data_IF_198570606432
#
_entry.id   IF_198570606432
#
_cell.length_a   1.000
_cell.length_b   1.000
_cell.length_c   1.000
_cell.angle_alpha   90.00
_cell.angle_beta   90.00
_cell.angle_gamma   90.00
#
_symmetry.space_group_name_H-M   'P 1'
#
loop_
_entity.id
_entity.type
_entity.pdbx_description
1 polymer ?
#
# COMPACT_ATOMS: atom_id res chain seq x y z
N UNK A 1 -44.21 -6.76 -24.79
CA UNK A 1 -43.88 -6.56 -23.40
C UNK A 1 -42.25 -6.77 -22.97
N UNK A 2 -41.88 -5.73 -22.12
CA UNK A 2 -40.45 -5.51 -21.58
C UNK A 2 -40.20 -6.97 -20.92
N UNK A 3 -39.30 -7.77 -21.55
CA UNK A 3 -38.55 -9.20 -21.06
C UNK A 3 -37.88 -8.67 -19.91
N UNK A 4 -38.84 -9.28 -18.85
CA UNK A 4 -38.41 -8.95 -17.12
C UNK A 4 -37.19 -10.06 -16.76
N UNK A 5 -36.86 -11.21 -17.52
CA UNK A 5 -35.69 -11.98 -16.79
C UNK A 5 -34.27 -11.30 -16.79
N UNK A 6 -34.40 -10.48 -18.13
CA UNK A 6 -32.98 -9.55 -18.32
C UNK A 6 -33.29 -8.54 -17.09
N UNK A 7 -33.83 -7.85 -16.65
CA UNK A 7 -33.68 -6.88 -15.68
C UNK A 7 -33.24 -7.91 -14.03
N UNK A 8 -34.07 -8.49 -14.34
CA UNK A 8 -34.30 -9.28 -13.01
C UNK A 8 -32.84 -9.61 -12.83
N UNK A 9 -31.86 -10.27 -13.67
CA UNK A 9 -30.45 -10.78 -13.81
C UNK A 9 -29.46 -9.90 -13.39
N UNK A 10 -29.63 -8.64 -13.91
CA UNK A 10 -28.98 -7.58 -13.76
C UNK A 10 -29.04 -6.84 -12.21
N UNK A 11 -30.19 -6.79 -12.14
CA UNK A 11 -30.73 -6.01 -10.29
C UNK A 11 -30.18 -7.51 -9.21
N UNK A 12 -30.48 -8.46 -9.74
CA UNK A 12 -29.76 -9.07 -9.33
C UNK A 12 -28.24 -8.92 -8.65
N UNK A 13 -27.46 -9.72 -9.94
CA UNK A 13 -26.47 -9.08 -9.83
C UNK A 13 -25.66 -7.74 -8.95
N UNK A 14 -26.68 -6.85 -9.26
CA UNK A 14 -26.65 -5.25 -8.66
C UNK A 14 -26.54 -5.57 -7.30
N UNK A 15 -27.54 -6.45 -6.67
CA UNK A 15 -27.65 -6.25 -5.09
C UNK A 15 -26.80 -7.17 -4.69
N UNK A 16 -26.27 -8.67 -5.52
CA UNK A 16 -25.14 -9.09 -4.89
C UNK A 16 -23.87 -8.23 -4.84
N UNK A 17 -23.56 -7.56 -5.31
CA UNK A 17 -22.40 -6.39 -5.23
C UNK A 17 -22.20 -5.34 -3.93
N UNK A 18 -23.27 -5.03 -3.62
CA UNK A 18 -23.71 -3.91 -2.29
C UNK A 18 -24.35 -4.21 -1.53
N UNK A 19 -24.41 -3.93 0.10
CA UNK A 19 -24.72 -4.59 0.82
C UNK A 19 -24.70 -3.05 1.78
N UNK A 20 -26.09 -3.32 3.13
CA UNK A 20 -25.29 -1.63 3.80
C UNK A 20 -25.55 -2.64 5.15
N UNK A 21 -24.53 -1.82 6.15
CA UNK A 21 -24.59 -2.34 7.33
C UNK A 21 -23.90 -0.85 8.40
N UNK A 22 -24.24 -0.80 9.73
CA UNK A 22 -23.78 -0.39 10.92
C UNK A 22 -22.15 -0.76 11.24
N UNK A 23 -21.54 0.11 11.48
CA UNK A 23 -19.94 0.01 11.68
C UNK A 23 -19.78 -0.20 13.10
N UNK A 24 -19.47 -1.69 13.56
CA UNK A 24 -19.87 -2.25 15.03
C UNK A 24 -18.86 -1.31 15.98
N UNK A 25 -17.68 -2.04 14.65
CA UNK A 25 -16.26 -2.23 15.34
C UNK A 25 -15.11 -1.76 14.45
N UNK A 26 -13.56 -0.78 14.85
CA UNK A 26 -12.89 -0.91 14.12
C UNK A 26 -11.43 -1.64 14.51
N UNK A 27 -11.06 -2.86 14.19
CA UNK A 27 -9.94 -3.19 13.97
C UNK A 27 -8.91 -2.69 13.99
N UNK A 28 -8.20 -2.49 12.77
CA UNK A 28 -7.24 -1.52 12.31
C UNK A 28 -7.66 -0.69 11.77
N UNK A 29 -6.57 0.20 10.46
CA UNK A 29 -6.22 0.96 9.66
C UNK A 29 -7.26 0.41 8.23
N UNK A 30 -7.33 -0.92 8.26
CA UNK A 30 -7.71 -1.07 7.08
C UNK A 30 -9.21 -2.36 7.26
N UNK A 31 -9.52 -3.11 8.53
CA UNK A 31 -10.09 -3.69 8.70
C UNK A 31 -11.19 -3.51 9.59
N UNK A 32 -12.55 -3.66 9.37
CA UNK A 32 -13.77 -3.43 10.24
C UNK A 32 -14.67 -4.45 10.71
N UNK A 33 -15.59 -4.03 11.29
CA UNK A 33 -16.84 -5.52 11.61
C UNK A 33 -18.11 -4.92 11.62
N UNK A 34 -18.55 -5.15 10.75
CA UNK A 34 -20.15 -5.47 10.26
C UNK A 34 -21.09 -6.38 10.25
N UNK A 35 -22.06 -6.16 11.09
CA UNK A 35 -23.30 -7.20 11.74
C UNK A 35 -22.42 -8.47 11.69
N UNK A 36 -21.43 -7.94 12.80
CA UNK A 36 -20.55 -9.48 12.99
C UNK A 36 -19.71 -10.06 12.38
N UNK A 37 -19.39 -9.03 10.81
CA UNK A 37 -18.65 -9.96 9.64
C UNK A 37 -17.75 -8.89 9.57
N UNK A 38 -16.62 -10.06 9.60
CA UNK A 38 -14.82 -8.79 9.65
C UNK A 38 -14.70 -8.04 7.68
N UNK A 39 -14.81 -7.15 7.56
CA UNK A 39 -14.65 -6.67 6.49
C UNK A 39 -12.76 -6.27 5.83
N UNK A 40 -12.24 -6.60 5.39
CA UNK A 40 -11.00 -5.75 5.03
C UNK A 40 -10.82 -4.91 3.99
N UNK A 41 -10.65 -3.83 3.70
CA UNK A 41 -10.85 -2.45 2.74
C UNK A 41 -10.03 -3.32 1.89
N UNK A 42 -10.77 -2.97 0.83
CA UNK A 42 -9.70 -3.28 -0.67
C UNK A 42 -9.19 -2.15 -1.40
N UNK A 43 -7.98 -2.23 -1.97
CA UNK A 43 -7.19 -1.88 -2.88
C UNK A 43 -6.17 -1.04 -2.22
N UNK A 44 -6.13 -1.29 -0.32
CA UNK A 44 -5.15 -0.21 0.46
C UNK A 44 -4.70 -1.33 1.50
N UNK A 45 -3.69 -1.06 1.84
CA UNK A 45 -2.96 -1.54 3.18
C UNK A 45 -2.09 -0.18 4.07
N UNK A 46 -3.10 -0.91 5.28
CA UNK A 46 -2.52 0.57 6.30
C UNK A 46 -0.75 0.00 6.75
N UNK A 47 -0.54 0.98 7.55
CA UNK A 47 0.86 0.51 8.30
C UNK A 47 0.26 -0.26 9.79
N UNK A 48 1.17 -1.70 10.14
CA UNK A 48 0.94 -2.39 11.00
C UNK A 48 0.99 -1.74 12.51
N UNK A 49 0.89 -3.04 13.38
CA UNK A 49 0.58 -1.91 14.73
C UNK A 49 2.38 -1.52 15.21
N UNK A 50 3.08 -1.68 14.69
CA UNK A 50 4.47 -0.97 15.16
C UNK A 50 5.07 -0.13 14.15
N UNK A 51 4.81 0.26 13.16
CA UNK A 51 5.05 1.34 12.18
C UNK A 51 4.05 2.33 12.55
N UNK A 52 4.93 3.22 11.79
CA UNK A 52 4.28 5.01 12.36
C UNK A 52 3.01 5.60 11.42
N UNK A 53 2.37 5.52 11.78
CA UNK A 53 1.14 6.25 11.80
C UNK A 53 -0.19 5.03 11.71
N UNK A 54 0.30 4.03 12.10
CA UNK A 54 -0.91 3.12 12.49
C UNK A 54 -1.86 3.39 13.27
N UNK A 55 -1.70 3.69 14.49
CA UNK A 55 -2.50 4.55 15.25
C UNK A 55 -3.77 5.39 14.77
N UNK A 56 -2.78 6.47 13.96
CA UNK A 56 -3.37 7.66 13.22
C UNK A 56 -3.93 7.36 12.13
N UNK A 57 -3.91 6.08 11.57
CA UNK A 57 -5.06 5.67 10.48
C UNK A 57 -5.87 4.75 10.92
N UNK A 58 -5.98 4.16 12.47
CA UNK A 58 -7.22 3.32 13.24
C UNK A 58 -8.03 4.45 13.40
N UNK A 59 -7.67 5.35 14.31
CA UNK A 59 -8.40 6.59 14.62
C UNK A 59 -9.08 7.17 13.44
N UNK A 60 -8.52 7.81 12.33
CA UNK A 60 -9.50 8.11 11.39
C UNK A 60 -10.59 7.34 10.76
N UNK A 61 -10.25 6.16 10.76
CA UNK A 61 -10.86 5.29 9.99
C UNK A 61 -12.67 5.20 11.20
N UNK A 62 -11.75 4.81 12.17
CA UNK A 62 -13.07 5.17 13.20
C UNK A 62 -13.35 6.35 13.48
N UNK A 63 -13.19 7.55 13.09
CA UNK A 63 -13.74 8.89 13.59
C UNK A 63 -14.59 9.07 12.30
N UNK A 64 -14.22 8.32 10.81
CA UNK A 64 -15.17 8.24 9.34
C UNK A 64 -15.88 7.41 9.89
N UNK A 65 -16.25 6.08 9.82
CA UNK A 65 -17.18 4.81 10.15
C UNK A 65 -18.10 4.49 11.46
N UNK A 66 -17.24 4.34 12.59
CA UNK A 66 -17.93 4.22 13.22
C UNK A 66 -19.22 4.42 14.33
N UNK A 67 -20.04 3.46 14.04
CA UNK A 67 -21.92 3.78 14.34
C UNK A 67 -22.12 4.50 13.45
N UNK A 68 -21.81 4.31 12.13
CA UNK A 68 -22.38 4.84 11.44
C UNK A 68 -22.67 4.03 10.46
N UNK A 69 -24.18 4.44 9.45
CA UNK A 69 -24.61 3.16 8.46
C UNK A 69 -23.55 3.10 7.25
N UNK A 70 -22.79 2.37 6.53
CA UNK A 70 -22.24 2.32 5.61
C UNK A 70 -22.63 1.60 3.70
N UNK A 71 -22.39 1.65 3.20
CA UNK A 71 -22.45 1.03 1.65
C UNK A 71 -21.55 0.07 1.40
N UNK A 72 -21.05 -0.81 1.21
CA UNK A 72 -20.49 -1.94 1.06
C UNK A 72 -20.52 -2.23 -0.23
N UNK A 73 -19.55 -2.62 -0.85
CA UNK A 73 -18.85 -2.80 -2.14
C UNK A 73 -18.35 -3.69 -2.64
N UNK A 74 -18.67 -4.90 -2.20
CA UNK A 74 -17.59 -5.90 -2.58
C UNK A 74 -16.89 -6.14 -4.01
N UNK A 75 -15.92 -6.42 -3.73
CA UNK A 75 -14.76 -7.05 -4.82
C UNK A 75 -15.37 -8.16 -6.34
N UNK A 76 -14.08 -8.18 -6.88
CA UNK A 76 -14.62 -9.51 -7.54
C UNK A 76 -14.35 -10.80 -6.75
N UNK A 77 -13.37 -10.81 -5.75
CA UNK A 77 -13.48 -11.73 -5.11
C UNK A 77 -14.25 -11.79 -3.93
N UNK A 78 -14.92 -12.29 -3.13
CA UNK A 78 -15.20 -11.92 -1.64
C UNK A 78 -15.26 -12.13 -1.04
N UNK A 79 -14.07 -12.78 -0.70
CA UNK A 79 -13.25 -13.17 0.50
C UNK A 79 -11.81 -13.81 0.14
N UNK A 80 -11.08 -13.25 1.70
CA UNK A 80 -9.74 -13.56 1.40
C UNK A 80 -9.34 -14.75 2.01
N UNK A 81 -8.07 -15.71 2.17
CA UNK A 81 -7.50 -16.54 2.94
C UNK A 81 -7.88 -16.65 4.28
N UNK A 82 -8.31 -15.28 5.12
CA UNK A 82 -8.22 -15.43 6.55
C UNK A 82 -9.99 -15.71 6.63
N UNK A 83 -10.85 -15.51 5.82
CA UNK A 83 -12.48 -15.53 5.76
C UNK A 83 -13.19 -14.33 5.86
N UNK A 84 -12.18 -13.31 5.72
CA UNK A 84 -12.59 -11.69 5.90
C UNK A 84 -12.85 -11.34 4.17
N UNK A 85 -14.53 -10.66 4.48
CA UNK A 85 -14.89 -9.79 3.52
C UNK A 85 -13.86 -9.24 2.48
N UNK A 86 -14.19 -9.19 1.53
CA UNK A 86 -12.97 -7.63 0.59
C UNK A 86 -13.67 -6.97 0.08
N UNK A 87 -14.00 -5.69 0.43
CA UNK A 87 -14.85 -4.17 0.26
C UNK A 87 -14.53 -3.24 -0.17
N UNK A 88 -15.09 -2.16 -0.86
CA UNK A 88 -14.84 -1.19 -0.57
C UNK A 88 -15.45 -0.19 -0.03
N UNK A 89 -15.57 0.70 1.00
CA UNK A 89 -16.56 1.52 1.84
C UNK A 89 -17.07 2.69 0.86
N UNK A 90 -18.20 2.99 1.09
CA UNK A 90 -19.06 4.31 0.51
C UNK A 90 -19.71 4.81 1.51
N UNK A 91 -19.85 6.26 1.86
CA UNK A 91 -20.56 7.28 2.79
C UNK A 91 -21.04 8.29 1.39
N UNK A 92 -22.13 7.91 1.10
CA UNK A 92 -22.41 9.15 0.14
C UNK A 92 -21.90 8.95 -0.88
N UNK A 93 -20.73 10.61 -1.32
CA UNK A 93 -20.17 10.45 -2.52
C UNK A 93 -18.95 9.87 -1.99
N UNK A 94 -18.39 9.53 -0.77
CA UNK A 94 -16.94 9.56 -0.12
C UNK A 94 -17.06 7.81 -0.77
N UNK A 95 -15.80 7.79 -0.94
CA UNK A 95 -14.20 6.15 -0.51
C UNK A 95 -13.67 6.58 0.27
N UNK A 96 -14.13 5.49 1.39
CA UNK A 96 -12.99 5.87 2.86
C UNK A 96 -12.01 5.44 2.19
N UNK A 97 -12.17 3.96 1.71
CA UNK A 97 -10.47 3.54 1.30
C UNK A 97 -9.80 4.87 0.32
N UNK A 98 -10.12 5.02 -0.55
CA UNK A 98 -9.35 6.63 -0.69
C UNK A 98 -8.99 7.70 -0.06
N UNK A 99 -10.08 7.98 0.85
CA UNK A 99 -9.51 8.95 2.24
C UNK A 99 -8.86 8.37 2.68
N UNK A 100 -8.61 7.20 3.25
CA UNK A 100 -7.39 6.53 4.14
C UNK A 100 -5.82 6.90 2.89
N UNK A 101 -5.91 6.81 1.79
CA UNK A 101 -4.67 7.10 1.36
C UNK A 101 -5.09 8.38 0.80
N UNK A 102 -5.41 9.15 0.52
CA UNK A 102 -5.59 10.59 0.58
C UNK A 102 -4.52 11.46 1.55
N UNK A 103 -5.01 10.79 2.85
CA UNK A 103 -4.44 12.04 3.81
C UNK A 103 -3.64 10.67 4.52
N UNK A 104 -2.29 10.34 3.46
CA UNK A 104 -1.74 9.29 3.41
C UNK A 104 -1.15 8.39 4.89
N UNK A 105 -2.26 7.52 5.40
CA UNK A 105 -2.72 6.48 6.28
C UNK A 105 -3.08 5.23 5.57
N UNK A 106 -2.95 5.02 4.22
CA UNK A 106 -2.63 3.77 3.57
C UNK A 106 -1.80 3.59 2.25
N UNK A 107 -0.86 2.57 2.00
CA UNK A 107 -0.37 2.94 0.56
C UNK A 107 -1.65 2.13 -0.42
N UNK A 108 -1.36 2.44 -1.65
CA UNK A 108 -2.22 1.84 -2.62
C UNK A 108 -1.93 0.20 -2.66
N UNK A 109 -2.36 -1.10 -2.29
CA UNK A 109 -2.31 -2.35 -3.02
C UNK A 109 -3.10 -2.66 -3.79
N UNK A 110 -2.87 -2.71 -5.31
CA UNK A 110 -3.94 -3.11 -6.26
C UNK A 110 -3.41 -4.18 -6.74
N UNK A 111 -3.97 -5.19 -6.35
CA UNK A 111 -3.92 -7.01 -7.11
C UNK A 111 -4.57 -7.26 -8.18
N UNK A 112 -5.63 -6.17 -8.42
CA UNK A 112 -6.85 -6.54 -9.86
C UNK A 112 -6.68 -4.83 -9.87
N UNK A 113 -7.05 -4.59 -11.07
CA UNK A 113 -7.45 -2.97 -11.84
C UNK A 113 -9.38 -3.40 -11.74
N UNK A 114 -9.72 -2.60 -11.19
CA UNK A 114 -11.69 -2.09 -11.25
C UNK A 114 -11.62 -0.99 -11.12
N UNK A 115 -12.65 -0.98 -11.05
CA UNK A 115 -12.96 0.93 -10.98
C UNK A 115 -12.92 1.66 -9.87
N UNK A 116 -12.19 1.20 -8.81
CA UNK A 116 -11.71 2.62 -7.77
C UNK A 116 -10.16 2.47 -8.04
N UNK A 117 -9.84 1.51 -9.06
CA UNK A 117 -8.13 1.99 -9.29
C UNK A 117 -8.18 2.99 -9.32
N UNK A 118 -8.72 4.18 -10.49
CA UNK A 118 -8.31 5.39 -10.33
C UNK A 118 -8.46 6.58 -9.17
N UNK A 119 -9.45 6.07 -8.72
CA UNK A 119 -9.82 7.23 -7.65
C UNK A 119 -8.71 6.77 -6.72
N UNK A 120 -8.45 5.74 -5.99
CA UNK A 120 -7.34 5.20 -5.13
C UNK A 120 -5.89 5.71 -5.93
N UNK A 121 -5.42 5.93 -7.12
CA UNK A 121 -4.29 6.80 -7.74
C UNK A 121 -4.50 8.48 -7.74
N UNK A 122 -5.43 8.54 -7.81
CA UNK A 122 -5.67 10.24 -7.47
C UNK A 122 -5.30 10.49 -5.89
N UNK A 123 -5.89 9.71 -5.37
CA UNK A 123 -6.26 9.62 -3.81
C UNK A 123 -4.62 9.85 -3.62
N UNK A 124 -3.43 8.64 -3.99
CA UNK A 124 -2.23 8.96 -3.58
C UNK A 124 -1.31 9.74 -4.34
N UNK A 125 -1.74 10.41 -5.87
CA UNK A 125 -1.13 11.53 -5.88
C UNK A 125 -1.63 13.07 -5.18
N UNK A 126 -2.60 12.68 -4.68
CA UNK A 126 -2.85 14.01 -3.73
C UNK A 126 -2.21 13.58 -2.64
N UNK A 127 -1.81 12.45 -1.87
CA UNK A 127 -1.21 12.60 -0.86
C UNK A 127 0.19 12.37 -1.08
N UNK A 128 0.80 12.48 -2.04
CA UNK A 128 2.23 12.82 -2.49
C UNK A 128 2.24 14.32 -2.48
N UNK A 129 1.34 15.32 -3.21
CA UNK A 129 1.26 16.49 -3.09
C UNK A 129 1.33 17.35 -2.24
N UNK A 130 0.27 17.03 -0.93
CA UNK A 130 0.26 17.46 0.38
C UNK A 130 1.51 16.81 1.29
N UNK A 131 2.27 15.94 1.18
CA UNK A 131 3.46 15.35 2.02
C UNK A 131 2.96 15.15 3.71
N UNK A 132 2.23 14.62 3.67
CA UNK A 132 1.33 14.16 5.07
C UNK A 132 1.69 12.27 5.34
N UNK A 133 1.80 12.22 7.00
CA UNK A 133 1.77 11.15 7.08
C UNK A 133 3.18 10.35 6.42
N UNK A 134 2.00 8.52 5.81
CA UNK A 134 2.98 8.11 4.75
C UNK A 134 3.44 8.94 3.46
N UNK A 135 3.05 9.63 3.23
CA UNK A 135 3.69 10.71 1.87
C UNK A 135 4.52 11.77 2.22
N UNK A 136 4.77 12.04 3.55
CA UNK A 136 6.28 13.31 4.07
C UNK A 136 7.28 12.38 3.39
N UNK A 137 7.87 13.61 2.84
CA UNK A 137 9.07 13.41 2.11
C UNK A 137 10.33 13.58 3.13
N UNK A 138 11.28 12.92 2.73
CA UNK A 138 12.39 12.94 3.78
C UNK A 138 13.02 13.90 3.17
N UNK A 139 13.47 14.80 4.77
CA UNK A 139 14.50 16.02 4.74
C UNK A 139 16.00 15.78 4.78
N UNK A 140 16.75 14.14 5.16
CA UNK A 140 17.71 13.57 4.79
C UNK A 140 18.03 14.19 3.65
N UNK A 141 19.36 15.00 3.64
CA UNK A 141 19.86 15.12 1.99
C UNK A 141 20.40 14.21 0.91
N UNK A 142 20.89 13.03 1.60
CA UNK A 142 20.67 11.93 0.72
C UNK A 142 19.48 11.21 -0.08
N UNK A 143 18.58 11.89 -0.11
CA UNK A 143 17.13 11.44 -0.15
C UNK A 143 16.67 12.15 -2.05
N UNK A 144 18.06 13.02 -2.16
CA UNK A 144 18.40 13.72 -3.29
C UNK A 144 19.10 13.36 -4.33
N UNK A 145 19.85 12.50 -3.38
CA UNK A 145 20.74 11.56 -4.33
C UNK A 145 20.27 10.29 -4.25
N UNK A 146 20.03 9.47 -3.53
CA UNK A 146 19.48 8.17 -4.23
C UNK A 146 18.16 7.80 -4.75
N UNK A 147 18.72 7.33 -5.91
CA UNK A 147 17.75 7.05 -7.21
C UNK A 147 17.06 5.42 -7.14
N UNK A 148 16.30 5.23 -8.00
CA UNK A 148 15.95 3.56 -8.19
C UNK A 148 16.70 4.06 -9.40
N UNK A 149 17.90 2.65 -10.13
CA UNK A 149 18.00 2.83 -11.38
C UNK A 149 17.57 1.33 -12.22
N UNK A 150 16.99 0.35 -11.10
CA UNK A 150 16.71 -0.66 -11.61
C UNK A 150 15.87 -1.44 -10.93
N UNK A 151 14.53 -1.69 -11.34
CA UNK A 151 13.23 -3.02 -10.52
C UNK A 151 13.23 -4.16 -11.22
N UNK A 152 13.56 -4.92 -11.47
CA UNK A 152 14.07 -6.21 -12.07
C UNK A 152 12.89 -7.24 -11.39
N UNK A 153 11.50 -7.29 -11.16
CA UNK A 153 10.66 -8.11 -10.66
C UNK A 153 10.85 -9.60 -11.12
N UNK A 154 10.85 -9.91 -11.88
CA UNK A 154 11.23 -11.28 -12.90
C UNK A 154 12.32 -11.62 -12.00
N UNK A 155 13.55 -11.51 -11.82
CA UNK A 155 15.11 -11.57 -11.15
C UNK A 155 15.09 -11.32 -9.14
N UNK A 156 13.73 -10.41 -9.20
CA UNK A 156 13.63 -10.52 -7.30
C UNK A 156 14.89 -8.84 -6.88
N UNK A 157 15.49 -8.31 -7.93
CA UNK A 157 16.18 -7.51 -7.73
C UNK A 157 16.09 -6.01 -7.80
N UNK A 158 16.80 -4.78 -7.41
CA UNK A 158 16.43 -3.66 -7.11
C UNK A 158 17.72 -2.96 -6.96
N UNK A 159 18.11 -1.85 -7.74
CA UNK A 159 19.62 -1.18 -8.15
C UNK A 159 19.35 0.25 -8.02
N UNK A 160 19.93 0.08 -6.70
CA UNK A 160 20.02 1.89 -6.30
C UNK A 160 21.30 2.27 -6.39
N UNK A 161 21.30 3.75 -7.05
CA UNK A 161 22.61 4.42 -7.31
C UNK A 161 22.51 5.77 -6.24
N UNK A 162 23.79 6.27 -6.16
CA UNK A 162 24.16 7.54 -5.68
C UNK A 162 24.15 8.42 -6.36
N UNK A 163 23.38 9.23 -7.04
CA UNK A 163 24.24 10.46 -8.41
C UNK A 163 24.96 11.04 -7.75
N UNK A 164 25.00 11.89 -6.21
CA UNK A 164 26.30 12.75 -5.90
C UNK A 164 27.15 12.19 -6.15
N UNK A 165 28.28 13.35 -5.30
CA UNK A 165 29.49 13.36 -5.42
C UNK A 165 29.94 12.59 -4.06
N UNK A 166 29.33 12.69 -3.19
CA UNK A 166 30.05 12.66 -1.53
C UNK A 166 28.80 11.10 -1.22
N UNK A 167 29.26 10.15 -0.25
CA UNK A 167 29.00 9.20 0.45
C UNK A 167 27.97 9.66 1.23
N UNK A 168 26.15 8.71 1.42
CA UNK A 168 25.04 8.33 2.01
C UNK A 168 25.19 7.51 2.54
N UNK A 169 25.09 7.72 4.36
CA UNK A 169 24.59 6.81 5.00
C UNK A 169 22.98 6.34 5.28
N UNK A 170 23.24 4.98 4.78
CA UNK A 170 21.63 4.55 4.30
C UNK A 170 21.13 3.69 5.72
N UNK A 171 21.77 3.50 6.72
CA UNK A 171 21.53 2.71 7.81
C UNK A 171 20.18 2.85 8.79
N UNK A 172 19.40 1.96 8.28
CA UNK A 172 18.26 2.02 9.07
C UNK A 172 17.18 2.39 8.10
N UNK A 173 17.24 2.74 6.48
CA UNK A 173 17.01 3.00 5.13
C UNK A 173 15.89 1.75 5.53
N UNK A 174 14.68 1.98 4.49
CA UNK A 174 13.87 0.49 4.67
C UNK A 174 13.49 0.88 2.67
N UNK A 175 13.07 -0.68 2.37
CA UNK A 175 12.67 -0.99 1.06
C UNK A 175 11.41 -1.79 1.64
N UNK A 176 10.34 -1.40 1.19
CA UNK A 176 9.19 -1.97 1.48
C UNK A 176 8.54 -2.81 -0.07
N UNK A 177 7.92 -3.60 0.31
CA UNK A 177 6.44 -4.39 -0.61
C UNK A 177 5.59 -3.06 -0.53
N UNK A 178 4.40 -3.01 -1.26
CA UNK A 178 3.08 -2.80 -0.61
C UNK A 178 2.37 -3.68 0.48
N UNK A 179 2.89 -4.86 0.59
CA UNK A 179 2.36 -5.73 1.53
C UNK A 179 3.48 -5.42 2.99
N UNK A 180 4.21 -6.57 3.90
CA UNK A 180 4.46 -6.66 4.69
C UNK A 180 5.82 -6.88 4.91
N UNK A 181 6.55 -7.51 3.85
CA UNK A 181 7.97 -7.65 3.60
C UNK A 181 8.66 -6.38 3.58
N UNK A 182 9.89 -6.00 4.35
CA UNK A 182 10.96 -5.01 4.39
C UNK A 182 12.12 -5.45 4.61
N UNK A 183 12.71 -4.84 3.58
CA UNK A 183 14.24 -5.00 3.76
C UNK A 183 14.97 -3.59 4.92
N UNK A 184 16.16 -3.92 5.70
CA UNK A 184 16.59 -2.58 6.34
C UNK A 184 18.22 -2.83 6.02
N UNK A 185 18.71 -1.45 5.23
CA UNK A 185 20.46 -1.44 5.67
C UNK A 185 20.41 -1.51 6.88
N UNK A 186 21.22 -2.14 6.90
CA UNK A 186 22.20 -2.30 8.74
C UNK A 186 23.58 -1.77 8.21
N UNK A 187 24.05 -1.01 8.59
CA UNK A 187 25.58 -0.02 8.61
C UNK A 187 26.02 -0.53 7.39
N UNK A 188 25.25 0.97 6.40
CA UNK A 188 25.64 0.25 5.03
C UNK A 188 25.80 1.90 4.73
N UNK A 189 26.87 2.46 4.22
CA UNK A 189 27.25 3.36 3.51
C UNK A 189 27.60 3.56 2.15
N UNK A 190 26.76 4.29 1.36
CA UNK A 190 26.82 4.08 -0.29
C UNK A 190 28.00 5.10 -0.81
N UNK A 191 29.00 4.98 -1.52
CA UNK A 191 29.85 5.60 -1.97
C UNK A 191 29.43 7.03 -2.99
N UNK A 192 29.31 7.85 -3.26
CA UNK A 192 29.11 9.01 -4.04
C UNK A 192 29.28 7.96 -5.71
N UNK A 193 28.47 8.58 -6.50
CA UNK A 193 28.50 7.58 -8.21
C UNK A 193 28.26 6.27 -8.15
N UNK A 194 27.98 5.51 -6.84
CA UNK A 194 28.03 3.85 -6.65
C UNK A 194 26.65 3.40 -6.95
N UNK A 195 26.60 2.52 -6.68
CA UNK A 195 25.14 1.77 -6.75
C UNK A 195 25.33 0.53 -6.05
N UNK A 196 24.32 -0.42 -4.97
CA UNK A 196 23.86 -0.87 -4.32
C UNK A 196 22.74 -1.57 -5.20
N UNK A 197 23.16 -3.08 -5.09
CA UNK A 197 22.38 -4.27 -5.84
C UNK A 197 21.63 -4.68 -4.51
N UNK A 198 20.33 -5.04 -4.30
CA UNK A 198 19.63 -5.84 -3.49
C UNK A 198 18.59 -7.01 -4.10
N UNK A 199 18.80 -7.84 -4.16
CA UNK A 199 18.54 -9.10 -4.39
C UNK A 199 17.47 -10.02 -3.46
N UNK A 200 16.76 -10.62 -3.90
CA UNK A 200 15.92 -11.73 -2.88
C UNK A 200 16.68 -12.87 -2.98
N UNK A 201 16.49 -13.58 -1.61
CA UNK A 201 17.56 -14.88 -1.38
C UNK A 201 18.31 -14.90 -0.28
N UNK A 202 18.76 -16.19 0.12
CA UNK A 202 19.31 -16.39 1.42
C UNK A 202 20.89 -16.46 1.18
N UNK A 203 21.68 -15.61 0.68
CA UNK A 203 22.84 -15.51 0.20
C UNK A 203 23.71 -14.52 1.08
N UNK A 204 25.21 -14.19 1.28
CA UNK A 204 25.91 -13.40 2.42
C UNK A 204 25.81 -12.25 1.55
N UNK A 205 25.82 -10.96 2.70
CA UNK A 205 26.10 -9.65 1.80
C UNK A 205 27.52 -9.68 1.67
N UNK A 206 27.64 -8.63 0.79
CA UNK A 206 28.63 -7.93 0.09
C UNK A 206 29.09 -6.26 0.01
N UNK A 207 29.89 -5.77 -0.10
CA UNK A 207 29.93 -4.28 0.03
C UNK A 207 29.13 -3.92 -1.30
N UNK A 208 28.43 -4.36 -2.74
CA UNK A 208 27.72 -3.74 -3.42
C UNK A 208 26.74 -4.22 -3.61
N UNK A 209 26.42 -5.53 -2.92
CA UNK A 209 25.05 -6.83 -3.29
C UNK A 209 24.87 -7.13 -1.92
N UNK A 210 23.71 -6.63 -1.87
CA UNK A 210 22.60 -7.03 -0.61
C UNK A 210 21.64 -8.15 -1.18
N UNK A 211 21.42 -8.98 0.02
CA UNK A 211 20.33 -10.02 -0.20
C UNK A 211 18.86 -9.48 1.20
N UNK A 212 18.26 -9.69 0.92
CA UNK A 212 16.69 -10.12 1.27
C UNK A 212 16.26 -11.14 1.44
N UNK A 213 16.40 -11.42 2.62
CA UNK A 213 16.04 -13.02 3.02
C UNK A 213 14.97 -13.29 2.71
N UNK A 214 13.93 -13.74 1.86
CA UNK A 214 12.81 -13.61 0.94
C UNK A 214 12.94 -14.58 0.17
N UNK A 215 11.90 -15.61 0.20
CA UNK A 215 11.26 -16.56 -0.93
C UNK A 215 11.10 -15.54 -2.03
N UNK A 216 10.17 -14.61 -2.10
CA UNK A 216 9.79 -13.49 -3.27
C UNK A 216 9.45 -12.20 -2.58
N UNK A 217 9.48 -11.15 -3.58
CA UNK A 217 9.00 -9.48 -2.73
C UNK A 217 8.08 -9.03 -3.26
N UNK A 218 8.52 -8.96 -4.86
CA UNK A 218 7.63 -8.74 -5.89
C UNK A 218 6.61 -9.47 -6.45
N UNK A 219 5.64 -9.08 -7.26
CA UNK A 219 4.84 -9.58 -8.14
C UNK A 219 4.98 -8.72 -9.61
N UNK A 220 4.14 -9.35 -10.74
CA UNK A 220 4.02 -8.68 -11.64
C UNK A 220 2.39 -8.81 -11.93
N UNK A 221 1.68 -9.00 -10.88
CA UNK A 221 0.54 -9.14 -10.57
C UNK A 221 0.40 -7.48 -10.41
N UNK A 222 0.96 -6.69 -9.33
CA UNK A 222 0.58 -5.55 -8.93
C UNK A 222 1.62 -4.92 -7.63
N UNK A 223 2.59 -4.95 -7.39
CA UNK A 223 3.45 -4.59 -6.42
C UNK A 223 3.97 -3.06 -6.72
N UNK A 224 4.48 -2.81 -5.39
CA UNK A 224 5.18 -1.63 -5.21
C UNK A 224 6.71 -1.45 -4.70
N UNK A 225 7.26 -0.77 -4.62
CA UNK A 225 8.15 0.27 -4.04
C UNK A 225 8.34 0.79 -3.29
N UNK A 226 8.44 0.98 -1.80
CA UNK A 226 8.85 2.52 -1.21
C UNK A 226 10.02 2.33 -0.76
N UNK A 227 11.01 3.21 -0.98
CA UNK A 227 12.00 3.82 0.00
C UNK A 227 11.86 4.79 0.97
N UNK A 228 12.27 4.32 2.39
CA UNK A 228 12.42 5.68 3.00
C UNK A 228 13.21 5.41 3.67
N UNK A 229 13.48 6.77 4.68
CA UNK A 229 14.87 6.91 5.37
C UNK A 229 14.69 6.28 6.95
N UNK A 230 15.57 6.38 7.42
CA UNK A 230 15.65 6.21 9.20
C UNK A 230 14.49 6.60 9.98
N UNK A 231 13.81 7.70 9.61
CA UNK A 231 12.68 7.98 10.58
C UNK A 231 11.56 7.59 9.75
N UNK A 232 11.54 7.26 8.75
CA UNK A 232 10.47 6.27 7.79
C UNK A 232 9.61 7.24 6.61
N UNK A 233 9.80 8.43 6.90
CA UNK A 233 9.84 9.53 5.58
C UNK A 233 10.01 9.06 4.18
N UNK A 234 9.65 9.58 3.56
CA UNK A 234 9.39 8.83 1.83
C UNK A 234 10.43 9.26 1.01
N UNK A 235 11.17 8.77 0.12
CA UNK A 235 12.23 8.94 -0.77
C UNK A 235 11.94 9.36 -1.61
N UNK A 236 11.59 7.62 -2.16
CA UNK A 236 10.64 7.47 -3.64
C UNK A 236 9.81 6.35 -3.25
N UNK A 237 8.71 6.49 -4.04
CA UNK A 237 7.84 5.35 -4.48
C UNK A 237 7.78 4.78 -5.94
N UNK A 238 7.72 3.81 -6.48
CA UNK A 238 7.59 3.06 -7.67
C UNK A 238 6.24 1.96 -7.81
N UNK A 239 5.25 2.30 -8.40
CA UNK A 239 4.25 1.51 -9.04
C UNK A 239 4.77 0.38 -9.95
N UNK A 240 5.23 -0.79 -9.81
CA UNK A 240 4.99 -1.84 -11.06
C UNK A 240 4.24 -1.96 -12.04
N UNK A 241 4.31 -1.33 -13.47
CA UNK A 241 3.51 -1.28 -14.07
C UNK A 241 3.17 -2.40 -15.20
N UNK A 242 1.78 -2.94 -15.34
CA UNK A 242 1.65 -4.18 -16.08
C UNK A 242 2.06 -3.52 -17.47
#
# INVERSE_FOLDING_TARGET
AVNYGFLDSNVVSLIGKRDTGVVERVIDGDTIVVNGTHIRLLGINTPEKKELYYQEAKEFLEGLVLNKTIEIEYGAERYDKYNRTLAYLIIGENEINAELVRNGLANIYIYDTDRHTAELREAWNTCMQRGKNLCEKSENPCSLCIELKELDVKNQKVVLNNKCDFECNLTNWSIKDEGRKKFFFKNFMLEGKSEVKIIVGNKTNTESVLFWKEDYVWTEAGDSLFLRDEKGKLILWKEIER
#
